data_IF_870162357080
#
_entry.id   IF_870162357080
#
_cell.length_a   1.000
_cell.length_b   1.000
_cell.length_c   1.000
_cell.angle_alpha   90.00
_cell.angle_beta   90.00
_cell.angle_gamma   90.00
#
_symmetry.space_group_name_H-M   'P 1'
#
loop_
_entity.id
_entity.type
_entity.pdbx_description
1 polymer ?
#
# COMPACT_ATOMS: atom_id res chain seq x y z
N UNK A 1 -17.05 -6.18 -24.36
CA UNK A 1 -15.73 -5.48 -24.56
C UNK A 1 -15.05 -5.56 -22.89
N UNK A 2 -13.48 -6.36 -22.84
CA UNK A 2 -12.96 -6.46 -21.69
C UNK A 2 -13.39 -5.42 -20.70
N UNK A 3 -13.24 -5.25 -19.58
CA UNK A 3 -13.01 -4.23 -18.70
C UNK A 3 -11.39 -3.42 -18.32
N UNK A 4 -11.34 -2.39 -18.83
CA UNK A 4 -10.64 -1.51 -17.87
C UNK A 4 -9.49 -2.42 -16.88
N UNK A 5 -8.29 -2.31 -16.92
CA UNK A 5 -7.73 -2.74 -16.07
C UNK A 5 -6.93 -2.36 -14.84
N UNK A 6 -6.64 -1.76 -13.88
CA UNK A 6 -5.71 -1.46 -13.15
C UNK A 6 -4.78 -2.02 -12.16
N UNK A 7 -3.57 -2.59 -12.87
CA UNK A 7 -2.42 -3.19 -12.59
C UNK A 7 -2.21 -2.56 -11.18
N UNK A 8 -1.57 -3.22 -10.18
CA UNK A 8 -1.26 -2.61 -8.92
C UNK A 8 0.33 -2.86 -8.62
N UNK A 9 1.29 -2.54 -8.19
CA UNK A 9 2.74 -2.83 -8.37
C UNK A 9 3.09 -1.89 -6.82
N UNK A 10 4.20 -2.69 -6.33
CA UNK A 10 4.23 -2.16 -4.68
C UNK A 10 6.10 -1.82 -5.10
N UNK A 11 5.94 -0.57 -4.69
CA UNK A 11 7.99 -0.32 -4.69
C UNK A 11 8.70 -0.87 -3.22
N UNK A 12 7.92 -1.45 -2.50
CA UNK A 12 8.43 -2.43 -1.96
C UNK A 12 8.53 -1.39 -0.40
N UNK A 13 9.10 -1.49 0.72
CA UNK A 13 8.96 -0.66 2.07
C UNK A 13 9.91 0.19 2.12
N UNK A 14 11.00 0.45 1.51
CA UNK A 14 12.27 1.38 1.47
C UNK A 14 13.23 2.02 0.22
N UNK A 15 14.29 0.94 0.20
CA UNK A 15 14.64 1.62 -0.88
C UNK A 15 14.84 1.05 -2.61
N UNK A 16 14.98 1.26 -3.43
CA UNK A 16 15.20 -0.04 -4.77
C UNK A 16 15.65 -0.73 -4.65
N UNK A 17 16.29 -1.41 -3.54
CA UNK A 17 16.70 -2.95 -3.39
C UNK A 17 15.39 -3.53 -3.13
N UNK A 18 14.21 -3.07 -2.68
CA UNK A 18 13.03 -3.93 -2.25
C UNK A 18 11.85 -3.88 -3.57
N UNK A 19 12.25 -3.15 -4.50
CA UNK A 19 11.96 -2.86 -5.86
C UNK A 19 11.80 -4.15 -6.82
N UNK A 20 10.72 -4.77 -7.09
CA UNK A 20 10.47 -6.28 -8.03
C UNK A 20 11.53 -6.32 -9.06
N UNK A 21 12.07 -7.41 -9.61
CA UNK A 21 12.36 -7.07 -10.96
C UNK A 21 10.95 -7.03 -12.64
N UNK A 22 9.71 -7.56 -11.63
CA UNK A 22 8.50 -7.37 -12.37
C UNK A 22 8.10 -5.88 -12.06
N UNK A 23 8.16 -5.30 -10.87
CA UNK A 23 7.54 -3.99 -11.04
C UNK A 23 8.50 -2.96 -11.63
N UNK A 24 9.74 -2.86 -11.83
CA UNK A 24 10.93 -1.77 -12.14
C UNK A 24 10.18 -2.47 -14.44
N UNK A 25 10.12 -3.77 -14.80
CA UNK A 25 9.54 -4.05 -15.89
C UNK A 25 8.35 -2.82 -15.93
N UNK A 26 7.52 -3.56 -15.59
CA UNK A 26 5.98 -2.67 -15.24
C UNK A 26 6.13 -1.31 -15.59
N UNK A 27 6.17 -0.97 -14.49
CA UNK A 27 7.15 0.87 -14.36
C UNK A 27 7.75 1.68 -15.81
N UNK A 28 8.60 0.78 -16.58
CA UNK A 28 9.56 1.53 -17.83
C UNK A 28 8.58 0.69 -18.83
N UNK A 29 8.19 -0.32 -19.00
CA UNK A 29 7.29 -0.54 -20.36
C UNK A 29 5.66 -0.13 -20.63
N UNK A 30 5.23 0.38 -19.31
CA UNK A 30 3.55 0.61 -19.67
C UNK A 30 3.40 1.97 -20.10
N UNK A 31 2.53 2.02 -21.44
CA UNK A 31 2.25 3.86 -21.39
C UNK A 31 1.52 4.21 -20.78
N UNK A 32 0.86 4.01 -19.67
CA UNK A 32 -0.03 5.16 -18.45
C UNK A 32 0.54 3.91 -17.10
N UNK A 33 1.28 5.25 -16.67
CA UNK A 33 1.69 4.83 -15.16
C UNK A 33 1.36 5.88 -14.42
N UNK A 34 1.20 5.37 -13.09
CA UNK A 34 0.71 6.53 -11.74
C UNK A 34 1.74 6.17 -10.52
N UNK A 35 2.11 6.72 -9.86
CA UNK A 35 2.79 6.87 -8.48
C UNK A 35 1.42 7.20 -7.69
N UNK A 36 1.60 6.55 -6.04
CA UNK A 36 0.85 7.01 -5.21
C UNK A 36 1.20 8.25 -4.49
N UNK A 37 2.47 8.54 -3.92
CA UNK A 37 3.79 9.54 -3.82
C UNK A 37 4.85 9.28 -4.73
N UNK A 38 5.59 10.59 -4.73
CA UNK A 38 7.40 10.43 -5.38
C UNK A 38 7.96 10.65 -3.74
N UNK A 39 7.16 10.78 -2.70
CA UNK A 39 7.57 10.88 -0.89
C UNK A 39 7.72 9.42 -0.78
N UNK A 40 8.80 8.98 -1.33
CA UNK A 40 9.39 7.46 -0.89
C UNK A 40 10.70 7.34 -1.95
N UNK A 41 11.76 6.49 -1.06
CA UNK A 41 13.25 6.61 -1.66
C UNK A 41 13.34 5.77 -2.50
N UNK A 42 12.31 4.34 -3.13
CA UNK A 42 12.77 4.34 -4.43
C UNK A 42 11.58 5.09 -5.48
N UNK A 43 10.56 5.93 -4.87
CA UNK A 43 10.22 6.78 -6.47
C UNK A 43 11.01 7.60 -7.33
N UNK A 44 12.49 7.86 -6.71
CA UNK A 44 13.49 8.81 -7.15
C UNK A 44 14.01 7.91 -8.61
N UNK A 45 13.93 6.44 -8.53
CA UNK A 45 14.42 6.01 -9.99
C UNK A 45 13.30 5.93 -10.95
N UNK A 46 11.55 6.20 -10.28
CA UNK A 46 10.72 6.67 -11.51
C UNK A 46 10.71 8.77 -11.53
N UNK A 47 11.36 9.02 -11.06
CA UNK A 47 11.19 10.28 -10.86
C UNK A 47 10.32 11.26 -12.68
N UNK A 48 10.64 10.63 -13.51
CA UNK A 48 9.38 10.91 -14.90
C UNK A 48 8.31 10.74 -14.74
N UNK A 49 7.96 10.02 -13.81
CA UNK A 49 6.26 9.41 -13.94
C UNK A 49 5.35 10.17 -12.94
N UNK A 50 4.05 10.80 -13.53
CA UNK A 50 3.18 11.10 -12.85
C UNK A 50 2.72 10.66 -11.37
N UNK A 51 2.76 11.54 -10.51
CA UNK A 51 2.02 10.85 -9.43
C UNK A 51 0.70 12.09 -8.66
N UNK A 52 -0.15 11.52 -7.67
CA UNK A 52 -1.07 12.40 -6.87
C UNK A 52 -0.54 12.72 -5.54
N UNK A 53 0.65 13.04 -5.80
CA UNK A 53 1.35 14.50 -4.46
C UNK A 53 0.30 15.17 -4.63
N UNK A 54 -0.14 15.83 -5.53
CA UNK A 54 -1.36 17.33 -5.89
C UNK A 54 -2.19 17.14 -5.27
N UNK A 55 -2.99 15.45 -5.38
CA UNK A 55 -4.15 15.45 -5.17
C UNK A 55 -4.06 14.96 -3.08
N UNK A 56 -2.84 14.41 -2.80
CA UNK A 56 -3.18 15.01 -1.03
C UNK A 56 -2.89 16.35 -0.81
N UNK A 57 -2.07 17.22 -1.26
CA UNK A 57 -1.92 18.25 -1.00
C UNK A 57 -3.54 19.51 -1.01
N UNK A 58 -4.06 18.73 -2.10
CA UNK A 58 -5.67 19.53 -2.19
C UNK A 58 -6.92 19.19 -1.40
N UNK A 59 -6.71 17.97 -1.03
CA UNK A 59 -7.83 17.20 -0.21
C UNK A 59 -8.14 17.29 0.64
N UNK A 60 -9.19 17.82 1.43
CA UNK A 60 -9.84 18.02 2.69
C UNK A 60 -9.67 17.17 3.86
N UNK A 61 -9.49 15.80 3.29
CA UNK A 61 -10.28 14.28 3.94
C UNK A 61 -9.63 13.21 3.00
N UNK A 62 -9.24 12.30 3.75
CA UNK A 62 -8.98 11.11 3.13
C UNK A 62 -9.92 10.15 2.14
N UNK A 63 -11.09 10.57 3.21
CA UNK A 63 -12.68 10.23 2.77
C UNK A 63 -13.02 11.17 0.83
N UNK A 64 -12.25 11.61 0.71
CA UNK A 64 -12.55 12.98 -0.69
C UNK A 64 -11.41 12.17 -1.63
N UNK A 65 -10.25 12.05 -1.10
CA UNK A 65 -9.38 11.69 -1.83
C UNK A 65 -8.85 10.45 -2.47
N UNK A 66 -9.34 9.46 -1.42
CA UNK A 66 -8.95 8.03 -2.17
C UNK A 66 -10.19 7.35 -3.28
N UNK A 67 -11.44 7.97 -2.79
CA UNK A 67 -12.47 7.71 -4.37
C UNK A 67 -11.80 8.91 -5.67
N UNK A 68 -11.20 9.89 -5.54
CA UNK A 68 -10.84 10.72 -6.77
C UNK A 68 -9.84 9.88 -7.02
N UNK A 69 -8.84 9.36 -6.67
CA UNK A 69 -7.75 8.64 -7.24
C UNK A 69 -8.35 7.50 -7.81
N UNK A 70 -9.20 6.92 -7.28
CA UNK A 70 -9.81 5.66 -7.75
C UNK A 70 -10.53 6.41 -9.35
N UNK A 71 -11.55 6.83 -9.56
CA UNK A 71 -11.61 7.32 -10.41
C UNK A 71 -10.98 7.84 -11.87
N UNK A 72 -10.10 8.36 -11.34
CA UNK A 72 -8.81 9.08 -12.36
C UNK A 72 -7.95 7.32 -12.78
N UNK A 73 -8.07 6.66 -11.79
CA UNK A 73 -7.15 5.12 -12.32
C UNK A 73 -7.86 4.65 -13.35
N UNK A 74 -9.17 4.10 -13.19
CA UNK A 74 -10.47 4.31 -14.00
C UNK A 74 -10.20 4.50 -14.89
N UNK A 75 -10.77 5.99 -15.01
CA UNK A 75 -10.50 6.72 -16.05
C UNK A 75 -9.05 6.63 -17.34
N UNK A 76 -8.36 6.45 -16.12
CA UNK A 76 -6.83 6.26 -17.17
C UNK A 76 -6.75 4.87 -17.84
N UNK A 77 -6.90 3.82 -17.68
CA UNK A 77 -7.21 2.74 -17.99
C UNK A 77 -8.13 2.25 -19.04
N UNK A 78 -9.47 3.38 -18.59
CA UNK A 78 -10.35 3.20 -19.87
C UNK A 78 -9.67 3.70 -21.20
N UNK A 79 -9.01 5.04 -21.43
CA UNK A 79 -8.66 5.47 -21.85
C UNK A 79 -7.12 5.37 -22.83
N UNK A 80 -6.26 4.42 -21.86
CA UNK A 80 -4.86 3.77 -22.19
C UNK A 80 -5.19 3.07 -23.65
N UNK A 81 -4.32 3.15 -23.97
CA UNK A 81 -4.02 2.34 -25.60
C UNK A 81 -4.31 0.92 -25.55
N UNK A 82 -3.92 0.17 -24.32
CA UNK A 82 -4.07 -1.05 -24.14
C UNK A 82 -4.79 -1.40 -23.26
N UNK A 83 -5.85 -0.44 -22.62
CA UNK A 83 -6.89 -1.08 -21.36
C UNK A 83 -6.44 -0.97 -20.22
N UNK A 84 -4.99 -0.20 -20.04
CA UNK A 84 -4.76 -0.80 -18.69
C UNK A 84 -3.39 0.76 -18.04
N UNK A 85 -3.47 0.85 -16.88
CA UNK A 85 -2.79 1.43 -16.41
C UNK A 85 -2.11 0.71 -14.84
N UNK A 86 -0.96 1.17 -14.74
CA UNK A 86 -0.09 0.58 -13.31
C UNK A 86 0.25 1.79 -12.75
N UNK A 87 -0.40 1.30 -11.61
CA UNK A 87 -0.50 2.01 -10.03
C UNK A 87 0.57 1.68 -9.12
N UNK A 88 1.54 2.56 -9.00
CA UNK A 88 2.44 2.14 -8.04
C UNK A 88 2.42 2.70 -6.66
N UNK A 89 2.47 1.87 -5.84
CA UNK A 89 2.03 2.16 -4.13
C UNK A 89 3.25 1.91 -3.19
N UNK A 90 3.89 2.34 -2.26
CA UNK A 90 3.96 2.81 -1.13
C UNK A 90 3.85 0.95 -0.61
N UNK A 91 5.14 0.05 -0.55
CA UNK A 91 4.79 -1.12 0.13
C UNK A 91 4.98 -2.13 -0.88
N UNK A 92 3.68 -3.15 -0.56
CA UNK A 92 2.92 -3.67 -0.98
C UNK A 92 1.86 -3.94 -1.45
N UNK A 93 1.37 -3.64 -2.68
CA UNK A 93 -0.32 -3.39 -2.74
C UNK A 93 -1.29 -4.28 -2.31
N UNK A 94 -0.82 -5.08 -1.61
CA UNK A 94 -1.82 -6.03 -0.58
C UNK A 94 -1.93 -5.75 1.15
N UNK A 95 -1.13 -4.70 1.44
CA UNK A 95 -0.54 -4.20 2.78
C UNK A 95 -1.00 -2.95 3.08
N UNK A 96 -2.15 -2.56 3.43
CA UNK A 96 -2.53 -1.41 4.34
C UNK A 96 -2.82 -0.10 3.08
N UNK A 97 -3.72 -0.32 1.76
CA UNK A 97 -3.64 0.01 1.09
C UNK A 97 -4.89 0.81 0.39
N UNK A 98 -5.77 1.28 0.79
CA UNK A 98 -7.04 1.60 0.96
C UNK A 98 -7.05 2.06 -0.08
N UNK A 99 -6.56 2.49 -1.23
CA UNK A 99 -7.38 2.60 -2.67
C UNK A 99 -7.59 1.17 -3.86
N UNK A 100 -6.70 0.35 -2.98
CA UNK A 100 -6.60 -0.96 -3.58
C UNK A 100 -7.45 -2.06 -2.90
N UNK A 101 -8.27 -0.97 -1.61
CA UNK A 101 -9.28 -2.28 -1.11
C UNK A 101 -10.76 -1.35 -1.79
N UNK A 102 -10.85 0.00 -2.64
CA UNK A 102 -12.10 0.45 -3.21
C UNK A 102 -11.95 0.43 -4.54
N UNK A 103 -11.35 0.32 -5.20
CA UNK A 103 -11.02 -0.31 -6.41
C UNK A 103 -11.64 -1.94 -6.55
N UNK A 104 -11.20 -2.44 -5.63
CA UNK A 104 -11.39 -4.05 -5.34
C UNK A 104 -13.76 -4.06 -5.38
N UNK A 105 -13.75 -2.93 -5.11
CA UNK A 105 -15.15 -3.10 -4.69
C UNK A 105 -15.82 -2.65 -5.81
N UNK A 106 -15.24 -2.16 -7.14
CA UNK A 106 -16.17 -1.99 -7.58
C UNK A 106 -16.22 -2.70 -8.94
N UNK A 107 -17.17 -2.92 -10.35
CA UNK A 107 -17.49 -4.03 -10.81
C UNK A 107 -16.90 -3.44 -12.09
N UNK A 108 -16.68 -2.24 -12.73
CA UNK A 108 -16.42 -1.83 -13.64
C UNK A 108 -15.15 -1.29 -14.45
N UNK A 109 -13.80 -2.47 -13.15
CA UNK A 109 -12.84 -2.79 -13.36
C UNK A 109 -11.94 -3.68 -13.43
N UNK A 110 -11.18 -4.45 -13.91
CA UNK A 110 -11.10 -5.57 -13.14
C UNK A 110 -8.97 -4.92 -12.69
N UNK A 111 -8.86 -5.38 -11.34
CA UNK A 111 -7.59 -5.37 -10.40
C UNK A 111 -7.02 -5.65 -10.47
N UNK A 112 -5.81 -5.97 -10.83
CA UNK A 112 -4.54 -7.07 -10.79
C UNK A 112 -3.65 -6.48 -9.79
N UNK A 113 -3.19 -7.61 -8.28
CA UNK A 113 -2.02 -6.82 -8.01
C UNK A 113 -0.95 -7.47 -7.95
N UNK A 114 0.21 -7.73 -8.49
CA UNK A 114 1.53 -8.13 -8.05
C UNK A 114 2.43 -8.15 -7.22
N UNK A 115 2.81 -9.78 -6.76
CA UNK A 115 3.44 -9.42 -5.66
C UNK A 115 4.97 -8.56 -5.64
N UNK A 116 4.80 -7.91 -4.07
CA UNK A 116 6.10 -7.21 -3.89
C UNK A 116 5.99 -7.48 -1.92
N UNK A 117 7.44 -7.15 -1.91
CA UNK A 117 7.85 -7.14 -0.33
C UNK A 117 7.23 -6.06 0.14
N UNK A 118 7.24 -6.64 1.81
CA UNK A 118 6.35 -5.97 2.29
C UNK A 118 6.77 -5.03 3.28
N UNK A 119 6.46 -4.33 4.21
CA UNK A 119 7.36 -3.96 5.45
C UNK A 119 7.12 -5.05 6.46
N UNK A 120 6.32 -6.02 6.70
CA UNK A 120 6.25 -7.19 7.24
C UNK A 120 7.51 -8.44 6.41
N UNK A 121 7.49 -8.36 5.33
CA UNK A 121 9.07 -9.36 5.17
C UNK A 121 10.26 -8.97 5.93
N UNK A 122 10.54 -7.06 5.57
CA UNK A 122 11.64 -6.92 6.22
C UNK A 122 11.37 -7.22 7.66
N UNK A 123 11.06 -6.45 8.71
CA UNK A 123 10.75 -6.61 10.00
C UNK A 123 11.13 -8.21 10.92
N UNK A 124 10.22 -9.14 9.94
CA UNK A 124 10.48 -10.67 10.14
C UNK A 124 12.31 -10.97 9.84
N UNK A 125 12.53 -10.53 8.55
CA UNK A 125 13.87 -10.59 8.13
C UNK A 125 14.72 -9.98 9.60
N UNK A 126 15.10 -8.52 9.57
CA UNK A 126 15.50 -7.63 10.45
C UNK A 126 15.49 -8.63 12.38
N UNK A 127 14.22 -8.82 12.46
CA UNK A 127 14.26 -10.17 13.70
C UNK A 127 14.54 -11.14 14.17
N UNK A 128 14.78 -11.89 12.87
CA UNK A 128 14.81 -13.28 12.44
C UNK A 128 14.24 -13.79 12.76
N UNK A 129 12.89 -13.64 12.85
CA UNK A 129 11.66 -14.52 13.33
C UNK A 129 10.92 -15.04 11.98
N UNK A 130 10.66 -15.84 11.92
CA UNK A 130 9.60 -16.88 11.69
C UNK A 130 7.98 -16.29 11.79
N UNK A 131 7.12 -15.80 11.35
CA UNK A 131 5.75 -14.97 11.58
C UNK A 131 5.17 -16.37 11.69
N UNK A 132 5.43 -17.54 11.00
CA UNK A 132 4.35 -18.37 11.01
C UNK A 132 4.63 -19.40 12.73
N UNK A 133 6.18 -19.58 12.86
CA UNK A 133 6.60 -20.25 14.23
C UNK A 133 6.07 -19.43 15.57
N UNK A 134 5.76 -17.94 15.56
CA UNK A 134 5.97 -17.61 16.43
C UNK A 134 3.79 -16.95 16.34
N UNK A 135 3.62 -17.39 15.23
CA UNK A 135 1.79 -17.17 15.31
C UNK A 135 1.84 -16.06 15.61
N UNK A 136 2.44 -14.73 14.51
CA UNK A 136 1.99 -13.86 14.52
C UNK A 136 0.91 -13.02 14.10
N UNK A 137 0.49 -11.92 14.63
CA UNK A 137 -0.67 -11.16 14.28
C UNK A 137 -0.22 -10.27 13.87
N UNK A 138 -1.13 -9.74 13.03
CA UNK A 138 -0.27 -8.10 12.15
C UNK A 138 -1.70 -7.55 12.31
N UNK A 139 -1.57 -6.17 12.69
CA UNK A 139 -2.56 -5.41 13.03
C UNK A 139 -2.67 -4.02 12.57
N UNK A 140 -3.64 -3.43 12.16
CA UNK A 140 -3.54 -1.63 11.91
C UNK A 140 -3.95 -0.83 13.19
N UNK A 141 -2.82 0.11 13.36
CA UNK A 141 -3.01 1.12 14.40
C UNK A 141 -4.66 1.84 14.26
N UNK A 142 -4.88 1.99 13.07
CA UNK A 142 -5.95 3.08 12.84
C UNK A 142 -7.76 1.81 13.06
N UNK A 143 -7.35 0.67 13.31
CA UNK A 143 -8.32 -0.21 13.29
C UNK A 143 -8.94 -0.27 14.63
N UNK A 144 -10.19 -1.66 14.58
CA UNK A 144 -11.11 -1.39 15.88
C UNK A 144 -9.69 -2.03 16.97
N UNK A 145 -10.56 -2.02 18.18
CA UNK A 145 -9.55 -2.61 19.69
C UNK A 145 -9.92 -4.12 20.00
N UNK A 146 -10.13 -4.92 19.31
CA UNK A 146 -10.23 -6.06 19.60
C UNK A 146 -9.29 -7.28 19.07
N UNK A 147 -8.53 -6.65 18.00
CA UNK A 147 -7.43 -7.08 17.25
C UNK A 147 -6.11 -7.62 17.94
N UNK A 148 -5.76 -6.29 19.25
CA UNK A 148 -5.11 -5.83 20.04
C UNK A 148 -5.09 -6.90 21.38
N UNK A 149 -6.36 -7.41 21.41
CA UNK A 149 -6.42 -8.57 22.40
C UNK A 149 -6.09 -10.36 22.31
N UNK A 150 -5.74 -10.87 22.99
CA UNK A 150 -5.03 -12.22 22.67
C UNK A 150 -3.93 -12.27 22.99
N UNK A 151 -3.43 -13.72 22.83
CA UNK A 151 -2.34 -14.01 23.23
C UNK A 151 -0.99 -14.16 22.21
N UNK A 152 0.48 -13.82 21.81
CA UNK A 152 0.83 -14.04 21.31
C UNK A 152 1.41 -12.34 20.32
N UNK A 153 2.51 -12.39 19.94
CA UNK A 153 3.35 -11.48 19.57
C UNK A 153 2.82 -10.65 18.27
N UNK A 154 2.48 -8.92 18.33
CA UNK A 154 1.93 -8.27 17.42
C UNK A 154 2.75 -7.73 16.68
N UNK A 155 2.36 -7.22 15.15
CA UNK A 155 3.22 -5.93 14.49
C UNK A 155 2.05 -5.57 14.29
N UNK A 156 2.53 -4.24 14.96
CA UNK A 156 1.79 -3.55 14.53
C UNK A 156 1.75 -2.14 13.73
N UNK A 157 1.17 -2.23 12.43
CA UNK A 157 1.21 -1.14 11.58
C UNK A 157 0.08 0.17 11.75
N UNK A 158 0.98 1.09 10.28
CA UNK A 158 0.29 2.61 10.37
C UNK A 158 0.44 3.40 11.80
N UNK A 159 1.81 3.49 12.63
CA UNK A 159 2.04 4.05 13.79
C UNK A 159 2.68 5.40 13.60
N UNK A 160 2.01 5.98 12.38
CA UNK A 160 3.06 7.02 11.58
C UNK A 160 3.04 8.32 12.54
N UNK A 161 2.10 8.90 13.05
CA UNK A 161 1.85 9.87 14.24
C UNK A 161 1.97 9.55 15.89
N UNK A 162 2.95 10.18 16.60
CA UNK A 162 2.25 10.30 17.87
C UNK A 162 1.29 9.84 18.85
N UNK A 163 0.47 10.35 18.18
CA UNK A 163 -1.02 10.46 18.82
C UNK A 163 -1.36 9.15 18.69
N UNK A 164 -1.60 8.36 17.42
CA UNK A 164 -1.83 6.79 17.07
C UNK A 164 -1.37 6.28 17.92
N UNK A 165 0.45 6.52 18.12
CA UNK A 165 0.85 5.25 18.70
C UNK A 165 1.13 5.49 20.46
N UNK A 166 0.23 6.55 20.97
CA UNK A 166 -0.75 6.78 22.24
C UNK A 166 -1.64 6.26 22.23
N UNK A 167 -2.37 5.99 21.38
CA UNK A 167 -3.97 5.57 20.94
C UNK A 167 -3.37 4.42 21.35
N UNK A 168 -2.26 3.82 20.57
CA UNK A 168 -2.18 1.99 20.47
C UNK A 168 -1.93 1.85 21.82
N UNK A 169 -1.16 2.07 22.81
CA UNK A 169 -0.49 1.98 23.97
C UNK A 169 -1.38 1.84 25.06
N UNK A 170 -2.52 2.77 25.14
CA UNK A 170 -3.79 2.66 25.39
C UNK A 170 -4.55 1.55 25.51
N UNK A 171 -4.64 0.78 24.08
CA UNK A 171 -5.30 -0.51 23.74
C UNK A 171 -4.36 -1.91 23.73
N UNK A 172 -3.30 -1.77 24.09
CA UNK A 172 -2.38 -2.89 24.79
C UNK A 172 -2.67 -3.24 25.93
N UNK A 173 -2.67 -4.74 26.78
CA UNK A 173 -2.41 -4.88 27.52
C UNK A 173 -1.38 -4.25 28.62
N UNK A 174 -1.32 -3.89 29.73
CA UNK A 174 -0.61 -3.15 31.21
C UNK A 174 0.70 -4.21 30.52
N UNK A 175 0.70 -5.44 30.55
CA UNK A 175 1.88 -6.08 31.12
C UNK A 175 2.26 -6.54 29.66
N UNK A 176 2.05 -5.63 28.28
CA UNK A 176 3.23 -5.77 27.23
C UNK A 176 4.09 -4.99 26.88
N UNK A 177 5.11 -6.44 26.65
CA UNK A 177 6.53 -6.03 26.32
C UNK A 177 6.51 -4.94 25.42
N UNK A 178 7.25 -3.95 24.68
CA UNK A 178 7.23 -3.78 23.49
C UNK A 178 9.00 -3.37 23.04
#
# INVERSE_FOLDING_TARGET
VSKPVVRVVGLGPSSAQHVTARTTELLTSSPVVRLRTRIHPAADVFSAVASYDDYYDSADSFEVLYPKIVEDLVQLASASPNGEVVYAVPGSPVVAEHTVELLRLRNDVEVICEPAISVIDVACARLGKDPMALGLRIVDALGSVEPFRGPGPLLILQTYAPEILASVADRLPRETVV
#
